data_IF_273804147750
#
_entry.id   IF_273804147750
#
_cell.length_a   1.000
_cell.length_b   1.000
_cell.length_c   1.000
_cell.angle_alpha   90.00
_cell.angle_beta   90.00
_cell.angle_gamma   90.00
#
_symmetry.space_group_name_H-M   'P 1'
#
loop_
_entity.id
_entity.type
_entity.pdbx_description
1 polymer ?
#
# COMPACT_ATOMS: atom_id res chain seq x y z
N UNK A 1 -39.71 -36.22 -6.15
CA UNK A 1 -38.30 -36.30 -5.85
C UNK A 1 -37.66 -35.52 -7.12
N UNK A 2 -37.46 -34.05 -6.93
CA UNK A 2 -36.46 -33.56 -7.81
C UNK A 2 -34.94 -33.35 -7.75
N UNK A 3 -34.38 -33.94 -7.95
CA UNK A 3 -32.41 -33.78 -8.06
C UNK A 3 -32.72 -32.79 -8.94
N UNK A 4 -32.60 -31.35 -8.47
CA UNK A 4 -31.62 -30.57 -8.88
C UNK A 4 -30.68 -30.56 -8.75
N UNK A 5 -29.20 -30.87 -9.55
CA UNK A 5 -27.24 -30.50 -9.24
C UNK A 5 -27.63 -29.16 -9.70
N UNK A 6 -27.61 -28.37 -8.53
CA UNK A 6 -26.81 -26.89 -9.06
C UNK A 6 -25.52 -26.78 -9.39
N UNK A 7 -25.72 -26.86 -10.66
CA UNK A 7 -23.88 -26.16 -11.29
C UNK A 7 -24.04 -25.34 -11.10
N UNK A 8 -22.87 -24.99 -10.50
CA UNK A 8 -22.03 -23.86 -10.55
C UNK A 8 -21.74 -23.50 -11.69
N UNK A 9 -21.85 -22.19 -12.43
CA UNK A 9 -21.46 -22.25 -13.63
C UNK A 9 -19.58 -21.41 -13.04
N UNK A 10 -18.74 -22.84 -14.49
CA UNK A 10 -17.49 -22.60 -14.11
C UNK A 10 -16.96 -21.33 -15.30
N UNK A 11 -16.42 -19.92 -15.07
CA UNK A 11 -16.15 -19.33 -15.42
C UNK A 11 -14.18 -19.55 -15.41
N UNK A 12 -14.38 -19.06 -16.62
CA UNK A 12 -13.00 -18.85 -17.32
C UNK A 12 -11.98 -18.31 -16.61
N UNK A 13 -10.68 -19.29 -16.44
CA UNK A 13 -9.45 -18.21 -15.26
C UNK A 13 -8.74 -17.58 -16.10
N UNK A 14 -9.67 -16.49 -17.13
CA UNK A 14 -8.49 -15.57 -17.50
C UNK A 14 -8.71 -14.00 -17.91
N UNK A 15 -9.27 -13.69 -16.23
CA UNK A 15 -9.41 -12.60 -15.86
C UNK A 15 -8.60 -11.99 -14.42
N UNK A 16 -7.63 -13.29 -14.69
CA UNK A 16 -7.02 -12.65 -13.21
C UNK A 16 -5.75 -11.95 -13.29
N UNK A 17 -6.46 -10.85 -12.52
CA UNK A 17 -5.21 -9.26 -12.88
C UNK A 17 -4.16 -9.66 -12.06
N UNK A 18 -4.00 -10.62 -10.79
CA UNK A 18 -2.63 -11.48 -10.95
C UNK A 18 -1.70 -12.10 -11.32
N UNK A 19 -1.88 -12.27 -12.73
CA UNK A 19 -1.17 -12.80 -13.44
C UNK A 19 -1.41 -12.24 -15.08
N UNK A 20 -0.63 -12.80 -15.73
CA UNK A 20 -0.52 -12.33 -17.39
C UNK A 20 0.87 -11.21 -17.31
N UNK A 21 0.77 -11.06 -18.85
CA UNK A 21 1.84 -10.23 -18.90
C UNK A 21 1.60 -8.63 -18.20
N UNK A 22 1.25 -8.19 -17.83
CA UNK A 22 0.72 -6.83 -17.09
C UNK A 22 0.83 -7.19 -15.79
N UNK A 23 0.76 -8.31 -14.64
CA UNK A 23 0.59 -8.68 -13.74
C UNK A 23 1.39 -8.14 -12.67
N UNK A 24 2.19 -7.38 -12.96
CA UNK A 24 3.54 -6.37 -12.15
C UNK A 24 2.79 -5.12 -11.78
N UNK A 25 1.41 -4.61 -12.39
CA UNK A 25 0.46 -3.42 -12.27
C UNK A 25 0.08 -3.75 -11.22
N UNK A 26 -0.55 -4.83 -10.98
CA UNK A 26 -1.77 -5.86 -10.33
C UNK A 26 -0.85 -6.24 -8.56
N UNK A 27 0.55 -6.38 -8.81
CA UNK A 27 1.47 -6.69 -7.64
C UNK A 27 1.64 -5.90 -6.82
N UNK A 28 2.61 -4.42 -7.45
CA UNK A 28 2.81 -3.48 -6.76
C UNK A 28 1.91 -3.16 -6.05
N UNK A 29 2.74 -3.02 -4.43
CA UNK A 29 1.98 -2.00 -3.44
C UNK A 29 1.65 -0.24 -4.13
N UNK A 30 3.24 -0.03 -4.54
CA UNK A 30 3.46 1.47 -4.68
C UNK A 30 2.91 1.89 -5.86
N UNK A 31 2.20 3.15 -6.39
CA UNK A 31 2.32 3.98 -5.53
C UNK A 31 1.50 4.48 -4.44
N UNK A 32 0.13 3.43 -4.47
CA UNK A 32 -1.05 3.26 -3.76
C UNK A 32 -0.77 3.24 -2.31
N UNK A 33 -1.52 3.69 -1.32
CA UNK A 33 -1.36 3.64 0.24
C UNK A 33 -2.01 2.10 0.03
N UNK A 34 -2.95 1.92 -0.48
CA UNK A 34 -3.64 0.71 -0.42
C UNK A 34 -2.62 -0.82 -1.05
N UNK A 35 -2.55 -1.69 0.18
CA UNK A 35 -1.75 -2.60 -0.59
C UNK A 35 -2.46 -3.43 -1.38
N UNK A 36 -1.99 -4.09 -2.48
CA UNK A 36 -2.13 -5.11 -3.80
C UNK A 36 -2.72 -6.18 -3.30
N UNK A 37 -4.11 -6.43 -3.51
CA UNK A 37 -4.78 -7.63 -3.24
C UNK A 37 -3.66 -9.34 -3.69
N UNK A 38 -3.10 -8.82 -4.55
CA UNK A 38 -2.07 -10.05 -5.52
C UNK A 38 -1.00 -10.63 -4.00
N UNK A 39 -0.69 -11.71 -4.41
CA UNK A 39 1.01 -11.94 -3.75
C UNK A 39 1.85 -12.20 -4.68
N UNK A 40 3.04 -11.73 -4.52
CA UNK A 40 4.24 -12.14 -5.12
C UNK A 40 3.90 -13.62 -6.36
N UNK A 41 4.17 -14.26 -7.51
CA UNK A 41 4.23 -15.13 -8.25
C UNK A 41 5.50 -16.03 -7.36
N UNK A 42 5.13 -17.29 -7.08
CA UNK A 42 5.47 -18.17 -6.93
C UNK A 42 6.79 -18.38 -7.12
N UNK A 43 7.92 -18.68 -6.29
CA UNK A 43 9.18 -18.22 -6.40
C UNK A 43 9.93 -17.13 -7.22
N UNK A 44 9.03 -16.17 -7.04
CA UNK A 44 9.72 -14.77 -7.25
C UNK A 44 9.84 -14.25 -6.24
N UNK A 45 10.71 -13.00 -6.24
CA UNK A 45 9.96 -12.00 -5.25
C UNK A 45 10.46 -10.38 -6.65
N UNK A 46 9.98 -9.18 -5.49
CA UNK A 46 9.53 -7.86 -5.92
C UNK A 46 10.50 -7.01 -4.84
N UNK A 47 11.07 -6.09 -5.45
CA UNK A 47 11.82 -4.91 -4.78
C UNK A 47 11.21 -4.11 -5.67
N UNK A 48 10.31 -2.54 -4.61
CA UNK A 48 9.63 -1.98 -4.81
C UNK A 48 10.34 -0.75 -3.98
N UNK A 49 10.71 0.82 -4.80
CA UNK A 49 11.70 1.89 -4.35
C UNK A 49 11.28 2.93 -4.96
N UNK A 50 10.94 3.85 -3.98
CA UNK A 50 10.78 5.09 -4.54
C UNK A 50 11.55 6.52 -3.75
N UNK A 51 10.88 7.98 -4.08
CA UNK A 51 11.58 8.97 -3.23
C UNK A 51 10.19 9.71 -3.40
N UNK A 52 9.50 10.59 -2.64
CA UNK A 52 8.41 11.54 -2.06
C UNK A 52 9.54 13.32 -1.89
N UNK A 53 8.49 13.50 -2.76
CA UNK A 53 8.54 15.28 -1.87
C UNK A 53 7.21 15.60 -1.25
N UNK A 54 7.10 16.13 0.16
CA UNK A 54 6.60 16.47 0.57
C UNK A 54 6.39 17.71 1.15
N UNK A 55 5.37 18.37 0.79
CA UNK A 55 4.58 20.06 1.41
C UNK A 55 3.87 19.83 2.82
N UNK A 56 4.55 20.14 3.94
CA UNK A 56 4.11 19.91 4.78
C UNK A 56 3.21 20.54 5.09
N UNK A 57 2.19 20.36 6.20
CA UNK A 57 0.95 20.96 6.43
C UNK A 57 1.28 22.28 7.03
N UNK A 58 0.60 23.47 6.79
CA UNK A 58 0.84 25.08 7.13
C UNK A 58 2.39 25.21 6.72
N UNK A 59 3.61 24.74 6.46
CA UNK A 59 4.77 25.27 6.07
C UNK A 59 5.82 24.51 6.48
N UNK A 60 7.08 24.48 5.17
CA UNK A 60 8.21 23.69 4.92
C UNK A 60 7.83 22.49 4.29
N UNK A 61 8.92 21.65 3.94
CA UNK A 61 8.90 20.16 3.11
C UNK A 61 9.62 18.89 3.82
N UNK A 62 9.52 18.16 2.87
CA UNK A 62 10.30 16.94 4.01
C UNK A 62 10.75 16.08 2.25
N UNK A 63 11.66 15.49 2.58
CA UNK A 63 12.14 14.49 1.68
C UNK A 63 11.65 13.07 2.40
N UNK A 64 11.35 11.53 1.43
CA UNK A 64 11.41 10.88 2.23
C UNK A 64 12.38 9.63 0.83
N UNK A 65 13.46 8.70 1.63
CA UNK A 65 13.95 7.94 0.52
C UNK A 65 14.77 7.19 1.19
N UNK A 66 15.21 6.23 0.70
CA UNK A 66 14.19 5.43 -0.29
C UNK A 66 13.16 4.79 0.65
N UNK A 67 12.21 4.95 -0.16
CA UNK A 67 10.78 4.09 0.30
C UNK A 67 10.96 2.60 -0.51
N UNK A 68 11.64 1.63 0.94
CA UNK A 68 11.73 0.52 0.14
C UNK A 68 11.07 -0.26 0.47
N UNK A 69 10.03 -1.46 -0.32
CA UNK A 69 9.74 -2.51 0.13
C UNK A 69 10.40 -3.86 -0.68
N UNK A 70 10.53 -4.94 -0.20
CA UNK A 70 10.68 -6.18 -0.16
C UNK A 70 9.85 -6.87 -0.02
N UNK A 71 9.45 -7.87 -0.92
CA UNK A 71 8.55 -9.10 -1.04
C UNK A 71 9.14 -10.34 -1.53
N UNK A 72 8.60 -11.63 -0.93
CA UNK A 72 8.91 -12.98 -1.50
C UNK A 72 7.92 -13.69 -1.06
N UNK A 73 7.70 -14.59 -2.39
CA UNK A 73 6.48 -15.59 -2.48
C UNK A 73 6.86 -16.90 -1.06
N UNK A 74 5.82 -16.62 -0.92
CA UNK A 74 5.91 -18.49 0.25
C UNK A 74 4.82 -19.15 0.05
N UNK A 75 4.85 -20.91 0.13
CA UNK A 75 4.01 -21.85 -0.47
C UNK A 75 2.74 -21.59 0.32
N UNK A 76 1.67 -21.44 -0.49
CA UNK A 76 0.42 -21.54 -0.22
C UNK A 76 -0.30 -20.01 -0.46
N UNK A 77 -0.23 -19.08 -1.47
CA UNK A 77 -0.48 -18.12 -1.86
C UNK A 77 -0.31 -16.90 -0.49
N UNK A 78 0.87 -17.10 -0.13
CA UNK A 78 1.30 -16.38 0.90
C UNK A 78 2.64 -15.59 0.90
N UNK A 79 2.76 -14.18 1.02
CA UNK A 79 3.61 -13.65 1.29
C UNK A 79 4.04 -12.98 1.76
N UNK A 80 5.63 -12.87 2.06
CA UNK A 80 6.08 -12.19 3.07
C UNK A 80 6.97 -11.12 2.76
N UNK A 81 6.59 -9.54 3.55
CA UNK A 81 7.57 -8.54 2.74
C UNK A 81 8.01 -8.06 4.39
N UNK A 82 8.48 -7.11 3.72
CA UNK A 82 9.73 -6.14 4.65
C UNK A 82 9.97 -4.48 4.53
N UNK A 83 9.66 -3.69 4.97
CA UNK A 83 9.64 -2.54 4.63
C UNK A 83 10.82 -1.96 5.38
N UNK A 84 12.21 -1.50 4.50
CA UNK A 84 12.43 -1.31 4.96
C UNK A 84 13.23 0.13 5.28
N UNK A 85 13.74 0.77 6.61
CA UNK A 85 14.05 2.36 6.99
C UNK A 85 14.05 3.03 6.06
N UNK A 86 13.16 3.63 5.72
CA UNK A 86 13.51 5.10 4.70
C UNK A 86 14.19 6.37 5.46
N UNK A 87 15.15 7.34 5.09
CA UNK A 87 15.57 8.02 5.94
C UNK A 87 14.17 9.14 5.46
N UNK A 88 13.93 9.69 6.22
CA UNK A 88 13.10 11.32 6.38
C UNK A 88 13.67 12.69 6.50
N UNK A 89 13.75 13.91 5.86
CA UNK A 89 14.47 14.93 6.35
C UNK A 89 13.60 16.05 5.91
N UNK A 90 12.99 17.15 6.55
CA UNK A 90 12.44 17.57 6.77
C UNK A 90 12.27 19.38 7.57
N UNK A 91 12.46 20.28 7.21
CA UNK A 91 12.23 21.64 7.25
C UNK A 91 11.78 22.11 8.81
N UNK A 92 10.77 21.64 9.12
CA UNK A 92 9.64 22.63 9.72
C UNK A 92 9.53 21.19 10.54
N UNK A 93 9.14 21.38 12.41
CA UNK A 93 11.00 21.48 12.70
C UNK A 93 11.89 20.82 12.13
N UNK A 94 12.82 21.16 12.22
CA UNK A 94 14.14 20.62 11.52
C UNK A 94 14.84 19.73 11.89
N UNK A 95 14.66 18.28 11.79
CA UNK A 95 14.90 17.22 12.00
C UNK A 95 15.30 16.14 10.55
N UNK A 96 15.58 15.13 10.44
CA UNK A 96 16.32 14.36 10.31
C UNK A 96 16.40 12.96 11.00
N UNK A 97 16.15 11.66 10.25
CA UNK A 97 16.44 10.58 10.62
C UNK A 97 15.80 9.37 9.65
N UNK A 98 15.82 7.90 10.45
CA UNK A 98 15.58 6.54 9.82
C UNK A 98 13.86 6.30 10.35
N UNK A 99 13.08 5.92 9.62
CA UNK A 99 11.99 5.80 10.20
C UNK A 99 12.12 3.94 10.95
N UNK A 100 10.79 3.56 11.17
CA UNK A 100 10.78 1.91 11.85
C UNK A 100 10.67 1.07 10.77
N UNK A 101 11.53 -0.02 11.01
CA UNK A 101 11.18 -1.24 9.90
C UNK A 101 10.10 -1.99 10.15
N UNK A 102 9.37 -2.71 9.27
CA UNK A 102 7.98 -2.98 9.46
C UNK A 102 8.11 -4.22 8.90
N UNK A 103 7.73 -5.78 8.98
CA UNK A 103 7.57 -7.05 8.51
C UNK A 103 6.30 -7.22 8.13
N UNK A 104 5.14 -7.76 6.99
CA UNK A 104 4.37 -8.14 6.63
C UNK A 104 4.71 -9.63 6.42
N UNK A 105 3.69 -10.14 6.25
CA UNK A 105 3.04 -11.70 6.08
C UNK A 105 1.26 -11.28 5.68
N UNK A 106 0.92 -11.47 4.36
CA UNK A 106 0.08 -11.41 3.91
C UNK A 106 -0.32 -12.80 2.86
N UNK A 107 -1.75 -13.15 3.09
CA UNK A 107 -2.40 -14.31 2.30
C UNK A 107 -3.55 -13.97 1.70
N UNK A 108 -3.39 -14.53 0.09
CA UNK A 108 -4.09 -14.21 -0.66
C UNK A 108 -5.50 -15.27 -1.01
N UNK A 109 -6.82 -15.01 -0.90
CA UNK A 109 -7.83 -15.98 -0.88
C UNK A 109 -8.14 -16.31 -2.33
N UNK A 110 -8.53 -17.75 -2.49
CA UNK A 110 -9.12 -17.68 -3.62
C UNK A 110 -10.52 -17.27 -4.24
N UNK A 111 -10.09 -16.77 -5.39
CA UNK A 111 -11.01 -16.33 -6.55
C UNK A 111 -12.24 -16.56 -6.70
N UNK A 112 -13.64 -15.62 -6.91
CA UNK A 112 -14.66 -15.83 -7.04
C UNK A 112 -15.40 -15.14 -8.64
N UNK A 113 -15.30 -15.15 -9.88
CA UNK A 113 -15.35 -14.77 -10.87
C UNK A 113 -15.19 -13.23 -11.44
N UNK A 114 -15.17 -12.56 -10.49
CA UNK A 114 -14.57 -10.93 -10.57
C UNK A 114 -14.42 -10.45 -9.34
N UNK A 115 -13.90 -11.13 -8.32
CA UNK A 115 -12.94 -10.72 -6.82
C UNK A 115 -11.98 -11.21 -6.42
N UNK A 116 -11.17 -10.63 -5.98
CA UNK A 116 -9.77 -11.26 -4.96
C UNK A 116 -10.10 -10.66 -3.38
N UNK A 117 -9.90 -11.18 -2.67
CA UNK A 117 -9.63 -10.90 -1.44
C UNK A 117 -8.24 -11.38 -0.76
N UNK A 118 -8.05 -10.36 -0.17
CA UNK A 118 -6.48 -10.90 0.73
C UNK A 118 -6.59 -10.27 2.26
N UNK A 119 -5.73 -10.62 3.41
CA UNK A 119 -5.55 -10.34 4.47
C UNK A 119 -4.09 -10.53 4.60
N UNK A 120 -3.33 -9.14 5.52
CA UNK A 120 -2.63 -8.80 5.51
C UNK A 120 -2.18 -8.49 7.06
N UNK A 121 -0.88 -8.69 7.94
CA UNK A 121 -0.85 -8.41 8.69
C UNK A 121 0.50 -8.15 8.54
N UNK A 122 1.11 -6.64 9.42
CA UNK A 122 2.18 -5.60 9.67
C UNK A 122 2.17 -5.42 11.29
N UNK A 123 3.57 -6.01 11.11
CA UNK A 123 4.26 -5.58 12.52
C UNK A 123 5.12 -4.82 11.98
N UNK A 124 5.16 -3.44 13.30
CA UNK A 124 6.89 -2.69 13.08
C UNK A 124 7.21 -2.59 14.24
N UNK A 125 8.55 -2.61 13.97
CA UNK A 125 9.55 -2.88 15.50
C UNK A 125 9.98 -2.19 16.01
N UNK A 126 10.37 -1.98 17.06
CA UNK A 126 11.40 -0.69 18.47
C UNK A 126 12.58 -0.52 17.57
N UNK A 127 12.43 0.41 16.47
CA UNK A 127 13.41 0.75 15.48
C UNK A 127 13.64 2.03 15.11
N UNK A 128 14.73 3.00 14.58
CA UNK A 128 14.39 4.07 13.70
C UNK A 128 15.41 4.88 14.75
N UNK A 129 15.15 5.86 14.19
CA UNK A 129 15.38 7.55 14.93
C UNK A 129 14.35 7.75 15.94
N UNK A 130 14.92 8.92 16.98
CA UNK A 130 13.77 9.82 18.00
C UNK A 130 12.75 10.03 17.50
N UNK A 131 13.33 10.92 16.23
CA UNK A 131 12.26 11.86 16.10
C UNK A 131 10.91 11.36 14.82
N UNK A 132 11.69 10.11 13.96
CA UNK A 132 10.81 9.42 12.89
C UNK A 132 10.63 7.87 13.20
N UNK A 133 11.36 7.25 14.08
CA UNK A 133 11.58 5.77 14.35
C UNK A 133 9.67 5.15 15.34
N UNK A 134 9.73 4.47 16.16
CA UNK A 134 9.06 3.88 16.45
C UNK A 134 9.95 3.50 17.87
N UNK A 135 9.28 3.80 19.43
CA UNK A 135 10.26 3.10 20.45
C UNK A 135 9.17 2.24 20.75
N UNK A 136 8.28 1.47 20.08
CA UNK A 136 7.32 0.60 20.52
C UNK A 136 6.94 -0.68 19.40
N UNK A 137 6.31 -1.33 19.92
CA UNK A 137 5.70 -2.36 18.72
C UNK A 137 4.50 -1.98 18.38
N UNK A 138 4.36 -2.24 17.04
CA UNK A 138 2.95 -1.65 16.22
C UNK A 138 2.86 -2.54 15.25
N UNK A 139 1.51 -2.59 15.20
CA UNK A 139 0.70 -3.32 14.26
C UNK A 139 -0.31 -2.80 13.46
N UNK A 140 -0.51 -3.50 12.65
CA UNK A 140 -2.10 -3.27 11.72
C UNK A 140 -2.72 -4.77 10.72
N UNK A 141 -4.02 -4.92 11.01
CA UNK A 141 -4.35 -5.74 10.42
C UNK A 141 -5.22 -5.38 9.31
N UNK A 142 -5.09 -5.70 7.90
CA UNK A 142 -5.57 -5.27 6.58
C UNK A 142 -6.38 -6.59 6.15
N UNK A 143 -8.06 -6.02 5.49
CA UNK A 143 -8.72 -6.98 4.99
C UNK A 143 -8.56 -6.41 3.82
N UNK A 144 -8.44 -6.94 2.57
CA UNK A 144 -8.20 -6.36 0.72
C UNK A 144 -9.14 -6.55 0.02
N UNK A 145 -10.00 -6.07 -0.44
CA UNK A 145 -10.62 -6.98 -1.69
C UNK A 145 -10.58 -6.38 -3.03
N UNK A 146 -10.07 -6.74 -3.85
CA UNK A 146 -10.17 -6.34 -5.40
C UNK A 146 -11.29 -6.64 -6.10
N UNK A 147 -12.07 -6.12 -6.89
CA UNK A 147 -13.52 -6.01 -8.18
C UNK A 147 -13.18 -5.43 -9.42
N UNK A 148 -12.97 -6.74 -10.04
CA UNK A 148 -13.02 -6.32 -11.59
C UNK A 148 -14.62 -5.63 -12.05
N UNK A 149 -14.35 -4.57 -12.40
CA UNK A 149 -16.20 -3.90 -12.86
C UNK A 149 -16.15 -4.23 -14.10
N UNK A 150 -14.61 -3.64 -14.97
CA UNK A 150 -14.86 -4.51 -16.36
C UNK A 150 -13.17 -4.90 -16.67
N UNK A 151 -12.42 -5.87 -17.74
CA UNK A 151 -11.14 -6.42 -17.71
C UNK A 151 -10.78 -4.99 -17.49
N UNK A 152 -10.90 -3.48 -17.65
CA UNK A 152 -10.07 -2.89 -17.81
C UNK A 152 -10.09 -1.38 -16.52
N UNK A 153 -10.92 -1.91 -15.63
CA UNK A 153 -11.42 -1.89 -14.47
C UNK A 153 -11.64 -2.17 -12.94
N UNK A 154 -10.86 -1.61 -12.44
CA UNK A 154 -10.67 -2.49 -10.91
C UNK A 154 -10.68 -1.33 -9.85
N UNK A 155 -11.52 -1.76 -9.08
CA UNK A 155 -12.17 -1.23 -7.37
C UNK A 155 -11.27 -2.02 -6.61
N UNK A 156 -10.35 -1.36 -5.59
CA UNK A 156 -9.71 -1.98 -4.92
C UNK A 156 -9.90 -1.39 -3.05
N UNK A 157 -10.42 -2.02 -1.96
CA UNK A 157 -11.18 -1.47 -1.01
C UNK A 157 -10.08 -2.12 -0.27
N UNK A 158 -9.42 -1.62 1.09
CA UNK A 158 -8.75 -2.12 2.38
C UNK A 158 -10.13 -1.63 3.17
N UNK A 159 -9.51 -2.40 4.62
CA UNK A 159 -9.56 -1.85 5.56
C UNK A 159 -8.84 -2.42 6.90
N UNK A 160 -8.16 -1.91 6.89
CA UNK A 160 -7.11 -1.72 8.21
C UNK A 160 -7.64 -1.35 9.63
N UNK A 161 -7.23 -1.97 10.37
CA UNK A 161 -7.03 -1.70 12.23
C UNK A 161 -6.03 -2.32 12.61
N UNK A 162 -5.33 -0.86 13.47
CA UNK A 162 -3.84 -1.07 14.07
C UNK A 162 -3.57 0.02 15.04
N UNK A 163 -2.74 -0.50 15.63
CA UNK A 163 -2.16 0.68 17.03
C UNK A 163 -0.71 0.68 16.29
N UNK A 164 -0.61 1.95 16.53
CA UNK A 164 0.82 2.38 16.15
C UNK A 164 1.30 3.55 17.34
N UNK A 165 2.62 3.64 17.67
CA UNK A 165 3.21 4.15 18.18
C UNK A 165 3.83 5.63 18.08
N UNK A 166 3.83 6.34 18.13
CA UNK A 166 4.34 8.11 17.87
C UNK A 166 5.94 7.60 18.18
N UNK A 167 6.87 8.44 17.59
CA UNK A 167 8.20 8.79 17.93
C UNK A 167 8.33 9.34 19.19
N UNK A 168 9.64 9.74 19.87
CA UNK A 168 10.02 9.61 20.89
C UNK A 168 9.80 11.28 21.08
N UNK A 169 10.33 11.72 20.25
CA UNK A 169 10.42 13.25 19.98
C UNK A 169 9.32 14.07 20.07
N UNK A 170 7.71 13.02 19.38
CA UNK A 170 6.34 13.74 19.50
C UNK A 170 5.87 13.02 20.58
N UNK A 171 6.13 12.38 21.65
CA UNK A 171 5.83 11.92 22.85
C UNK A 171 5.68 10.26 23.35
N UNK A 172 5.95 9.63 21.90
CA UNK A 172 6.35 8.30 22.39
C UNK A 172 4.74 7.64 22.50
N UNK A 173 3.55 7.93 22.89
CA UNK A 173 2.37 7.59 22.64
C UNK A 173 1.75 6.69 21.68
N UNK A 174 1.17 5.67 22.71
CA UNK A 174 -0.13 4.69 21.69
C UNK A 174 -1.10 5.25 20.95
N UNK A 175 -1.33 5.21 19.35
CA UNK A 175 -3.19 5.50 19.54
C UNK A 175 -3.20 4.32 18.54
N UNK A 176 -5.22 3.55 18.57
CA UNK A 176 -5.35 2.83 17.56
C UNK A 176 -6.36 3.98 16.08
N UNK A 177 -6.07 3.25 15.61
CA UNK A 177 -6.65 3.57 14.29
C UNK A 177 -7.60 2.55 13.32
N UNK A 178 -8.79 2.75 12.80
CA UNK A 178 -9.61 2.39 11.32
C UNK A 178 -8.96 3.12 10.86
N UNK A 179 -8.29 2.67 9.24
CA UNK A 179 -7.62 2.93 8.43
C UNK A 179 -8.60 1.97 6.95
N UNK A 180 -9.64 2.93 6.55
CA UNK A 180 -10.46 2.82 5.04
C UNK A 180 -9.45 3.15 3.82
N UNK A 181 -9.00 2.28 3.18
CA UNK A 181 -8.51 2.96 1.76
C UNK A 181 -9.58 2.45 0.41
N UNK A 182 -9.49 2.94 -0.57
CA UNK A 182 -10.37 2.91 -1.85
C UNK A 182 -9.85 3.29 -2.90
N UNK A 183 -9.43 2.26 -3.58
CA UNK A 183 -8.49 2.79 -5.26
C UNK A 183 -9.51 2.63 -6.16
N UNK A 184 -9.36 3.49 -7.51
CA UNK A 184 -9.73 2.62 -8.50
C UNK A 184 -8.44 2.70 -9.31
N UNK A 185 -8.19 1.26 -10.27
CA UNK A 185 -7.37 1.65 -11.47
C UNK A 185 -8.17 1.50 -12.73
N UNK A 186 -7.50 2.09 -13.36
CA UNK A 186 -7.74 1.51 -15.07
C UNK A 186 -7.02 1.24 -16.04
N UNK A 187 -6.69 0.06 -16.63
CA UNK A 187 -5.85 -0.40 -17.54
C UNK A 187 -6.11 -0.37 -18.91
N UNK A 188 -5.64 0.33 -19.79
CA UNK A 188 -6.52 1.00 -20.96
C UNK A 188 -5.38 -0.01 -22.11
N UNK A 189 -4.02 -0.57 -21.46
CA UNK A 189 -3.48 -1.03 -22.61
C UNK A 189 -2.37 -1.94 -21.49
N UNK A 190 -1.90 -3.15 -21.81
CA UNK A 190 -0.74 -3.98 -20.91
C UNK A 190 0.16 -3.17 -20.27
N UNK A 191 0.24 -2.01 -21.06
CA UNK A 191 1.76 -1.63 -19.65
C UNK A 191 1.84 -0.36 -19.57
N UNK A 192 0.21 0.44 -19.35
CA UNK A 192 -0.30 1.61 -18.71
C UNK A 192 -1.28 1.33 -17.72
N UNK A 193 -0.99 1.60 -16.11
CA UNK A 193 -2.23 1.75 -15.35
C UNK A 193 -2.18 3.19 -15.12
N UNK A 194 -3.85 4.07 -14.66
CA UNK A 194 -4.43 4.94 -14.07
C UNK A 194 -4.75 4.34 -12.75
N UNK A 195 -4.86 5.48 -11.76
CA UNK A 195 -5.42 5.06 -10.38
C UNK A 195 -5.76 6.09 -9.58
N UNK A 196 -6.56 6.41 -9.00
CA UNK A 196 -7.41 6.99 -7.99
C UNK A 196 -7.52 6.85 -6.85
N UNK A 197 -6.88 7.11 -5.25
CA UNK A 197 -7.52 6.66 -4.55
C UNK A 197 -7.35 7.51 -3.30
N UNK A 198 -8.40 7.06 -1.99
CA UNK A 198 -8.75 7.99 -1.07
C UNK A 198 -8.47 7.34 0.22
N UNK A 199 -7.36 7.74 1.03
CA UNK A 199 -6.68 7.02 1.98
C UNK A 199 -7.49 7.83 3.50
N UNK A 200 -7.75 7.48 4.06
CA UNK A 200 -8.40 7.71 5.74
C UNK A 200 -7.89 7.07 6.71
N UNK A 201 -7.82 7.75 7.83
CA UNK A 201 -7.54 6.96 9.25
C UNK A 201 -8.51 7.50 10.43
N UNK A 202 -8.68 6.91 10.97
CA UNK A 202 -9.70 7.45 12.39
C UNK A 202 -9.22 8.22 13.24
N UNK A 203 -7.87 8.12 13.34
CA UNK A 203 -7.03 8.92 14.22
C UNK A 203 -5.65 8.88 14.34
N UNK A 204 -5.24 10.02 13.70
CA UNK A 204 -3.88 10.23 13.49
C UNK A 204 -2.67 10.76 14.16
N UNK A 205 -3.26 10.01 15.79
CA UNK A 205 -2.54 10.18 16.53
C UNK A 205 -3.42 10.34 18.24
N UNK A 206 -2.50 10.34 19.22
CA UNK A 206 -3.31 10.59 20.65
C UNK A 206 -4.40 11.65 20.61
N UNK A 207 -6.01 11.17 20.44
CA UNK A 207 -6.43 12.03 21.07
C UNK A 207 -6.59 13.35 19.72
N UNK A 208 -6.05 12.67 18.51
CA UNK A 208 -6.39 13.48 17.77
C UNK A 208 -7.64 13.02 16.37
N UNK A 209 -8.25 14.12 15.96
CA UNK A 209 -9.36 13.23 14.85
C UNK A 209 -8.96 12.88 13.68
N UNK A 210 -9.85 11.90 12.88
CA UNK A 210 -9.64 11.65 11.68
C UNK A 210 -8.71 12.57 10.85
N UNK A 211 -8.35 12.21 9.77
CA UNK A 211 -7.56 12.49 8.66
C UNK A 211 -8.15 11.84 7.19
N UNK A 212 -8.07 12.59 6.14
CA UNK A 212 -7.91 11.85 5.15
C UNK A 212 -7.21 12.60 4.03
N UNK A 213 -6.77 11.77 3.16
CA UNK A 213 -5.66 12.16 1.66
C UNK A 213 -6.55 11.75 0.56
N UNK A 214 -5.75 12.22 -0.49
CA UNK A 214 -5.96 11.66 -1.59
C UNK A 214 -5.01 11.69 -2.57
N UNK A 215 -4.61 10.28 -3.32
CA UNK A 215 -4.06 10.69 -4.95
C UNK A 215 -4.30 10.08 -6.03
N UNK A 216 -3.29 10.44 -7.17
CA UNK A 216 -4.10 9.91 -8.32
C UNK A 216 -2.57 9.97 -8.95
N UNK A 217 -2.01 8.74 -9.79
CA UNK A 217 -0.72 8.31 -10.39
C UNK A 217 -1.46 7.60 -11.99
N UNK A 218 0.40 7.06 -12.13
CA UNK A 218 0.49 6.56 -13.66
C UNK A 218 1.42 5.53 -12.91
N UNK A 219 1.50 4.10 -13.76
CA UNK A 219 2.28 2.79 -13.68
C UNK A 219 2.52 2.54 -14.97
N UNK A 220 3.63 2.42 -15.28
CA UNK A 220 4.34 2.05 -16.34
C UNK A 220 5.11 0.98 -16.83
N UNK A 221 5.08 -0.07 -17.56
CA UNK A 221 5.75 -1.20 -17.77
C UNK A 221 7.20 -0.91 -19.02
N UNK A 222 8.28 -0.55 -17.98
CA UNK A 222 9.36 -0.77 -18.84
C UNK A 222 9.55 -2.31 -19.46
N UNK A 223 9.45 -3.13 -18.53
CA UNK A 223 8.95 -4.60 -19.06
C UNK A 223 8.59 -5.24 -18.65
N UNK A 224 7.68 -6.53 -18.99
CA UNK A 224 7.23 -7.71 -17.95
C UNK A 224 7.26 -7.84 -16.43
N UNK A 225 8.85 -7.35 -16.39
CA UNK A 225 9.63 -7.40 -14.96
C UNK A 225 9.99 -5.95 -14.31
N UNK A 226 9.35 -5.11 -15.03
CA UNK A 226 10.04 -3.84 -14.65
C UNK A 226 9.11 -2.59 -14.96
N UNK A 227 9.14 -1.68 -13.79
CA UNK A 227 7.74 -0.61 -13.95
C UNK A 227 8.14 0.38 -13.21
N UNK A 228 7.50 1.98 -13.53
CA UNK A 228 8.09 3.27 -13.00
C UNK A 228 6.52 3.49 -13.38
N UNK A 229 6.98 4.21 -11.54
CA UNK A 229 5.39 5.00 -11.08
C UNK A 229 5.51 6.67 -11.15
N UNK A 230 4.69 7.37 -11.01
CA UNK A 230 4.37 8.51 -10.79
C UNK A 230 3.16 8.90 -9.98
N UNK A 231 3.24 9.93 -9.04
CA UNK A 231 1.97 10.41 -8.05
C UNK A 231 1.94 11.53 -7.65
N UNK A 232 0.93 11.90 -7.13
CA UNK A 232 0.42 13.30 -6.66
C UNK A 232 -0.75 12.89 -5.84
N UNK A 233 -0.27 13.81 -4.43
CA UNK A 233 -1.10 13.62 -3.46
C UNK A 233 -1.74 15.17 -3.41
N UNK A 234 -2.80 14.67 -2.18
CA UNK A 234 -3.50 16.24 -1.76
C UNK A 234 -4.21 15.78 -0.41
N UNK A 235 -3.98 16.48 0.40
CA UNK A 235 -4.73 16.40 1.86
C UNK A 235 -6.37 17.11 2.00
N UNK A 236 -6.90 16.20 2.27
CA UNK A 236 -8.44 16.62 2.12
C UNK A 236 -8.88 16.99 3.28
N UNK A 237 -9.29 16.36 4.54
CA UNK A 237 -8.69 17.34 6.01
C UNK A 237 -7.98 16.10 7.19
N UNK A 238 -7.89 16.76 7.88
CA UNK A 238 -6.75 16.26 9.17
C UNK A 238 -5.56 16.83 9.26
N UNK A 239 -4.47 15.46 9.59
CA UNK A 239 -3.25 15.75 9.75
C UNK A 239 -2.56 14.08 9.65
N UNK A 240 -3.60 13.58 8.40
CA UNK A 240 -2.80 12.13 8.06
C UNK A 240 -1.74 12.86 7.40
N UNK A 241 -0.68 11.91 7.66
CA UNK A 241 0.65 11.63 6.94
C UNK A 241 1.20 13.09 6.72
N UNK A 242 1.14 14.05 7.79
CA UNK A 242 1.69 15.45 7.81
C UNK A 242 2.34 16.29 6.78
N UNK A 243 1.20 16.08 5.71
CA UNK A 243 1.65 16.80 4.23
C UNK A 243 0.52 17.72 3.71
N UNK A 244 0.62 18.66 3.02
CA UNK A 244 -0.55 19.78 2.37
C UNK A 244 -1.07 18.93 0.94
N UNK A 245 0.26 18.70 0.36
CA UNK A 245 0.91 18.05 -0.82
C UNK A 245 1.67 17.20 -1.34
N UNK A 246 2.07 16.19 -1.90
CA UNK A 246 3.27 15.36 -1.88
C UNK A 246 3.43 15.35 -3.63
N UNK A 247 4.51 15.05 -4.17
CA UNK A 247 5.38 14.49 -5.05
C UNK A 247 5.83 13.07 -5.02
N UNK A 248 5.54 11.63 -5.86
CA UNK A 248 5.82 10.40 -6.03
C UNK A 248 6.69 10.26 -7.40
N UNK A 249 7.52 9.31 -6.63
CA UNK A 249 8.13 8.95 -8.29
C UNK A 249 8.70 7.41 -7.79
N UNK A 250 8.58 6.45 -8.50
CA UNK A 250 9.35 5.12 -8.17
C UNK A 250 9.32 3.98 -8.78
N UNK A 251 9.56 3.02 -8.86
CA UNK A 251 10.29 1.63 -9.47
C UNK A 251 9.89 0.46 -8.66
N UNK A 252 9.59 -0.39 -9.62
CA UNK A 252 9.38 -1.64 -8.98
C UNK A 252 10.08 -3.22 -10.14
N UNK A 253 10.59 -3.82 -9.51
CA UNK A 253 11.27 -4.65 -10.24
C UNK A 253 11.29 -5.94 -9.57
N UNK A 254 10.61 -7.22 -10.65
CA UNK A 254 10.38 -8.42 -10.19
C UNK A 254 11.94 -9.77 -10.85
N UNK A 255 11.89 -10.42 -9.64
CA UNK A 255 12.80 -11.58 -9.67
C UNK A 255 12.64 -12.61 -9.99
#
# INVERSE_FOLDING_TARGET
MLTGTLSVPVYSATDDSCSGPSALLAIVNRPNGADSVCVVPSQRAVLEMGWQYLQLVGTGYSYNLPEMQFRVSVPGQNELSVFLPNYNSQTIPLHSGVAATTIGIKHQFTYSGSWVSAVEALITAPSGSAALGSPGWAGTFNGILAYSLTPAVELTFMLGVGSQVLPNLSGGQRYASVNPDFVVSWEPQEQYQFYGEVYGQSSTGPGTNPGFNMDIGILYLLTQNMEVDFSVGQRLIGQLDGFDHYLGVGMAVLF
#
